data_IF_807864417281
#
_entry.id   IF_807864417281
#
_cell.length_a   1.000
_cell.length_b   1.000
_cell.length_c   1.000
_cell.angle_alpha   90.00
_cell.angle_beta   90.00
_cell.angle_gamma   90.00
#
_symmetry.space_group_name_H-M   'P 1'
#
loop_
_entity.id
_entity.type
_entity.pdbx_description
1 polymer ?
#
# COMPACT_ATOMS: atom_id res chain seq x y z
N UNK A 1 -30.19 24.45 30.06
CA UNK A 1 -29.11 23.20 30.49
C UNK A 1 -29.49 21.64 30.42
N UNK A 2 -28.97 21.45 28.39
CA UNK A 2 -29.18 20.75 28.02
C UNK A 2 -28.31 19.58 28.93
N UNK A 3 -28.74 18.67 29.68
CA UNK A 3 -27.96 17.55 30.15
C UNK A 3 -27.23 16.61 29.02
N UNK A 4 -26.47 16.75 28.52
CA UNK A 4 -25.97 15.57 27.66
C UNK A 4 -26.35 14.52 28.53
N UNK A 5 -26.39 13.17 28.48
CA UNK A 5 -26.40 11.94 29.04
C UNK A 5 -25.41 11.82 28.12
N UNK A 6 -23.78 11.43 28.43
CA UNK A 6 -23.34 10.92 28.54
C UNK A 6 -23.61 9.09 28.54
N UNK A 7 -24.12 8.69 27.46
CA UNK A 7 -24.78 6.98 27.42
C UNK A 7 -23.55 6.22 27.56
N UNK A 8 -22.77 6.04 28.39
CA UNK A 8 -21.21 5.10 28.32
C UNK A 8 -21.89 4.13 27.43
N UNK A 9 -21.21 3.77 26.25
CA UNK A 9 -21.11 2.82 25.49
C UNK A 9 -20.87 2.26 26.25
N UNK A 10 -21.21 0.36 25.90
CA UNK A 10 -20.62 -0.77 26.20
C UNK A 10 -19.66 -1.34 24.87
N UNK A 11 -18.92 -1.67 25.87
CA UNK A 11 -17.29 -2.48 25.06
C UNK A 11 -18.04 -3.15 24.04
N UNK A 12 -18.97 -3.82 23.79
CA UNK A 12 -19.98 -4.41 22.66
C UNK A 12 -19.82 -3.46 21.19
N UNK A 13 -20.93 -2.33 22.30
CA UNK A 13 -21.20 -1.23 20.95
C UNK A 13 -19.80 -0.71 20.44
N UNK A 14 -18.71 -0.15 21.00
CA UNK A 14 -17.54 0.54 20.76
C UNK A 14 -17.14 -0.95 19.72
N UNK A 15 -16.96 -1.89 20.20
CA UNK A 15 -16.56 -2.89 19.20
C UNK A 15 -17.35 -3.06 17.84
N UNK A 16 -18.74 -2.87 18.23
CA UNK A 16 -19.63 -3.01 16.74
C UNK A 16 -19.81 -2.12 15.79
N UNK A 17 -19.15 -0.89 16.23
CA UNK A 17 -19.07 0.60 15.53
C UNK A 17 -17.94 0.36 14.73
N UNK A 18 -17.02 -0.06 15.27
CA UNK A 18 -15.22 -0.25 14.94
C UNK A 18 -15.67 -1.47 13.39
N UNK A 19 -16.15 -2.20 13.76
CA UNK A 19 -16.37 -3.46 12.84
C UNK A 19 -17.35 -2.65 11.86
N UNK A 20 -18.20 -1.97 11.89
CA UNK A 20 -19.21 -1.25 11.06
C UNK A 20 -18.25 -0.37 10.11
N UNK A 21 -16.84 0.57 10.77
CA UNK A 21 -15.97 0.91 9.95
C UNK A 21 -15.26 0.35 9.03
N UNK A 22 -14.61 -1.20 9.92
CA UNK A 22 -14.25 -2.03 8.75
C UNK A 22 -15.04 -2.75 7.42
N UNK A 23 -16.28 -2.73 7.61
CA UNK A 23 -17.02 -3.51 6.82
C UNK A 23 -17.28 -1.94 6.06
N UNK A 24 -17.60 -1.32 6.02
CA UNK A 24 -18.22 -0.15 5.18
C UNK A 24 -16.95 0.28 4.55
N UNK A 25 -15.91 0.03 4.83
CA UNK A 25 -14.50 0.40 4.60
C UNK A 25 -14.19 -1.44 2.69
N UNK A 26 -14.62 -2.11 3.72
CA UNK A 26 -14.46 -3.03 2.33
C UNK A 26 -15.28 -3.57 1.58
N UNK A 27 -16.87 -3.27 1.78
CA UNK A 27 -17.50 -2.49 1.02
C UNK A 27 -17.45 -1.58 0.00
N UNK A 28 -16.36 -0.41 0.36
CA UNK A 28 -16.09 1.23 -0.52
C UNK A 28 -14.54 0.28 -1.73
N UNK A 29 -14.16 -0.41 -0.81
CA UNK A 29 -12.93 -0.88 -1.70
C UNK A 29 -13.45 -1.84 -3.08
N UNK A 30 -15.01 -2.78 -2.71
CA UNK A 30 -14.96 -3.96 -4.07
C UNK A 30 -15.88 -2.72 -4.76
N UNK A 31 -16.55 -1.95 -3.81
CA UNK A 31 -17.83 -0.90 -4.89
C UNK A 31 -15.96 0.08 -5.71
N UNK A 32 -14.92 0.15 -5.32
CA UNK A 32 -14.26 1.07 -5.98
C UNK A 32 -13.65 0.63 -7.49
N UNK A 33 -12.79 -0.92 -6.90
CA UNK A 33 -12.61 -2.26 -7.67
C UNK A 33 -13.45 -2.08 -8.88
N UNK A 34 -15.34 -2.90 -8.65
CA UNK A 34 -16.01 -2.47 -9.91
C UNK A 34 -15.50 -1.39 -10.84
N UNK A 35 -15.73 -0.19 -9.79
CA UNK A 35 -15.91 1.43 -10.75
C UNK A 35 -14.31 1.15 -11.68
N UNK A 36 -13.26 1.01 -10.67
CA UNK A 36 -12.18 1.25 -11.61
C UNK A 36 -11.91 0.19 -12.62
N UNK A 37 -12.57 -0.97 -12.68
CA UNK A 37 -12.36 -2.52 -14.02
C UNK A 37 -13.15 -1.85 -15.20
N UNK A 38 -14.43 -0.87 -14.93
CA UNK A 38 -14.66 -0.38 -16.52
C UNK A 38 -13.36 0.62 -17.63
N UNK A 39 -12.38 1.05 -16.14
CA UNK A 39 -11.22 2.19 -16.86
C UNK A 39 -10.14 1.55 -17.00
N UNK A 40 -9.93 0.27 -16.25
CA UNK A 40 -8.20 -0.47 -16.19
C UNK A 40 -8.16 -0.42 -17.56
N UNK A 41 -8.48 -0.85 -18.33
CA UNK A 41 -7.56 -1.20 -20.23
C UNK A 41 -7.27 -0.02 -20.67
N UNK A 42 -8.07 1.05 -20.51
CA UNK A 42 -7.88 2.75 -20.91
C UNK A 42 -6.39 3.27 -20.35
N UNK A 43 -6.75 3.26 -18.62
CA UNK A 43 -5.60 3.67 -17.66
C UNK A 43 -4.39 2.79 -17.85
N UNK A 44 -4.25 1.35 -18.17
CA UNK A 44 -3.10 0.62 -18.95
C UNK A 44 -2.35 1.21 -20.31
N UNK A 45 -3.37 1.30 -20.96
CA UNK A 45 -2.76 1.18 -22.63
C UNK A 45 -2.19 2.66 -22.36
N UNK A 46 -3.04 3.75 -21.79
CA UNK A 46 -2.48 4.59 -22.22
C UNK A 46 -1.04 5.67 -21.17
N UNK A 47 -0.94 4.35 -19.68
CA UNK A 47 -0.25 4.73 -19.35
C UNK A 47 1.58 4.42 -19.84
N UNK A 48 0.92 2.64 -20.80
CA UNK A 48 1.94 1.79 -21.64
C UNK A 48 2.59 3.25 -22.33
N UNK A 49 1.64 3.68 -23.19
CA UNK A 49 2.13 4.48 -24.08
C UNK A 49 2.60 5.96 -23.67
N UNK A 50 2.57 6.19 -22.29
CA UNK A 50 3.78 6.88 -21.64
C UNK A 50 4.69 7.13 -20.98
N UNK A 51 5.26 5.85 -21.70
CA UNK A 51 6.42 5.03 -21.40
C UNK A 51 7.51 5.41 -22.47
N UNK A 52 7.73 6.48 -22.89
CA UNK A 52 8.31 6.96 -24.24
C UNK A 52 9.59 5.87 -24.65
N UNK A 53 9.23 5.04 -24.64
CA UNK A 53 10.31 3.82 -25.39
C UNK A 53 10.42 4.19 -27.30
N UNK A 54 11.28 4.40 -28.12
CA UNK A 54 11.77 4.97 -28.86
C UNK A 54 10.59 4.31 -30.21
N UNK A 55 9.75 5.60 -30.40
CA UNK A 55 7.89 4.62 -31.44
C UNK A 55 8.60 4.18 -32.43
N UNK A 56 9.56 3.76 -32.76
CA UNK A 56 9.57 2.95 -34.43
C UNK A 56 9.78 1.35 -34.23
N UNK A 57 10.08 0.93 -32.55
CA UNK A 57 10.35 -0.67 -32.76
C UNK A 57 9.84 -1.57 -31.60
N UNK A 58 9.11 -0.59 -30.93
CA UNK A 58 9.07 -0.88 -29.55
C UNK A 58 7.35 -1.33 -29.36
N UNK A 59 7.47 -3.05 -29.23
CA UNK A 59 5.88 -3.46 -28.88
C UNK A 59 6.35 -4.11 -27.72
N UNK A 60 5.14 -3.67 -26.60
CA UNK A 60 4.79 -4.30 -25.58
C UNK A 60 4.14 -5.91 -25.63
N UNK A 61 4.99 -6.79 -25.28
CA UNK A 61 4.33 -8.40 -25.14
C UNK A 61 3.46 -8.58 -24.12
N UNK A 62 2.97 -9.59 -24.37
CA UNK A 62 2.03 -10.16 -23.14
C UNK A 62 2.50 -11.31 -23.54
N UNK A 63 2.68 -12.17 -23.10
CA UNK A 63 3.40 -13.56 -22.70
C UNK A 63 2.16 -14.89 -22.37
N UNK A 64 1.42 -14.45 -21.12
CA UNK A 64 0.49 -15.25 -20.64
C UNK A 64 -0.84 -14.42 -20.33
N UNK A 65 -1.81 -14.72 -21.12
CA UNK A 65 -3.15 -14.06 -20.50
C UNK A 65 -3.66 -13.95 -19.38
N UNK A 66 -3.41 -14.91 -18.72
CA UNK A 66 -3.60 -15.15 -17.17
C UNK A 66 -2.88 -14.83 -16.68
N UNK A 67 -1.95 -14.17 -16.72
CA UNK A 67 -0.56 -13.44 -15.70
C UNK A 67 -1.09 -11.98 -16.14
N UNK A 68 -1.16 -11.74 -17.09
CA UNK A 68 -2.23 -10.25 -17.37
C UNK A 68 -3.53 -9.73 -16.42
N UNK A 69 -4.60 -11.26 -16.93
CA UNK A 69 -5.66 -10.83 -15.69
C UNK A 69 -5.17 -11.08 -14.61
N UNK A 70 -4.45 -11.30 -13.53
CA UNK A 70 -3.72 -11.44 -12.18
C UNK A 70 -3.34 -10.28 -11.98
N UNK A 71 -2.60 -9.85 -12.88
CA UNK A 71 -1.80 -8.46 -12.65
C UNK A 71 -2.99 -7.31 -13.05
N UNK A 72 -3.91 -7.26 -13.68
CA UNK A 72 -5.18 -6.21 -13.73
C UNK A 72 -5.94 -6.13 -12.26
N UNK A 73 -6.62 -7.15 -11.63
CA UNK A 73 -6.76 -7.72 -10.64
C UNK A 73 -6.04 -7.20 -9.37
N UNK A 74 -4.91 -7.54 -9.07
CA UNK A 74 -3.82 -6.61 -8.32
C UNK A 74 -3.59 -5.09 -8.42
N UNK A 75 -3.77 -4.68 -9.42
CA UNK A 75 -3.58 -3.42 -9.93
C UNK A 75 -5.11 -2.53 -9.19
N UNK A 76 -6.40 -2.96 -9.83
CA UNK A 76 -7.36 -2.48 -9.06
C UNK A 76 -7.63 -2.59 -7.66
N UNK A 77 -7.44 -3.61 -7.24
CA UNK A 77 -6.97 -3.89 -5.83
C UNK A 77 -6.29 -2.85 -5.01
N UNK A 78 -5.02 -2.45 -5.16
CA UNK A 78 -4.15 -1.52 -4.52
C UNK A 78 -4.87 -0.08 -4.95
N UNK A 79 -5.37 0.01 -6.05
CA UNK A 79 -5.91 1.60 -6.46
C UNK A 79 -7.13 1.56 -5.74
N UNK A 80 -7.70 0.77 -5.80
CA UNK A 80 -9.14 0.85 -4.93
C UNK A 80 -8.80 0.92 -3.10
N UNK A 81 -7.74 0.25 -2.52
CA UNK A 81 -7.66 0.49 -1.36
C UNK A 81 -6.58 1.82 -1.31
N UNK A 82 -6.02 2.65 -1.97
CA UNK A 82 -5.34 3.65 -2.12
C UNK A 82 -6.79 4.66 -2.11
N UNK A 83 -7.84 4.37 -2.82
CA UNK A 83 -8.93 5.64 -2.91
C UNK A 83 -9.81 5.32 -1.77
N UNK A 84 -9.76 4.14 -0.87
CA UNK A 84 -10.95 4.86 0.23
C UNK A 84 -9.90 4.71 1.42
N UNK A 85 -8.83 4.53 1.36
CA UNK A 85 -7.82 5.07 2.55
C UNK A 85 -8.00 6.18 3.49
N UNK A 86 -8.63 7.31 2.47
CA UNK A 86 -8.34 8.70 2.81
C UNK A 86 -9.45 8.75 3.83
N UNK A 87 -10.86 8.04 3.49
CA UNK A 87 -12.24 8.09 3.84
C UNK A 87 -12.60 6.56 4.97
N UNK A 88 -11.49 6.04 5.19
CA UNK A 88 -11.07 4.69 6.25
C UNK A 88 -10.30 5.75 7.48
N UNK A 89 -9.22 6.22 7.20
CA UNK A 89 -8.72 7.15 8.10
C UNK A 89 -9.35 7.81 8.93
N UNK A 90 -10.36 9.11 8.00
CA UNK A 90 -11.26 9.62 8.41
C UNK A 90 -12.11 9.18 9.55
N UNK A 91 -12.45 8.24 9.20
CA UNK A 91 -13.98 7.16 9.79
C UNK A 91 -13.41 6.92 11.24
N UNK A 92 -11.85 5.99 11.36
CA UNK A 92 -11.45 5.82 12.22
C UNK A 92 -10.78 6.85 13.57
N UNK A 93 -10.49 8.27 12.54
CA UNK A 93 -10.37 9.52 13.81
C UNK A 93 -11.42 9.84 14.71
N UNK A 94 -12.73 10.05 13.82
CA UNK A 94 -13.65 10.12 14.46
C UNK A 94 -14.38 9.64 15.15
N UNK A 95 -13.86 7.82 15.13
CA UNK A 95 -13.81 6.66 16.17
C UNK A 95 -13.46 7.08 17.27
N UNK A 96 -12.15 7.06 16.71
CA UNK A 96 -10.89 6.85 18.30
C UNK A 96 -10.89 8.43 19.14
N UNK A 97 -11.23 9.69 18.44
CA UNK A 97 -10.87 11.07 18.94
C UNK A 97 -11.88 11.30 20.78
N UNK A 98 -13.31 10.98 20.62
CA UNK A 98 -13.75 10.77 22.25
C UNK A 98 -13.60 10.02 23.08
N UNK A 99 -12.31 9.28 22.87
CA UNK A 99 -11.81 8.35 23.62
C UNK A 99 -10.59 8.97 23.90
N UNK A 100 -9.81 9.89 23.30
CA UNK A 100 -8.70 10.82 23.25
C UNK A 100 -8.41 11.57 24.23
N UNK A 101 -7.28 11.72 25.29
CA UNK A 101 -6.90 13.54 25.68
C UNK A 101 -6.79 14.18 24.68
N UNK A 102 -6.53 15.43 25.03
CA UNK A 102 -6.22 16.58 23.93
C UNK A 102 -4.94 16.43 23.29
N UNK A 103 -3.99 16.02 24.32
CA UNK A 103 -2.66 16.10 24.14
C UNK A 103 -2.35 15.07 22.54
N UNK A 104 -3.29 13.59 22.67
CA UNK A 104 -2.99 12.35 22.24
C UNK A 104 -3.61 13.12 20.70
N UNK A 105 -4.93 13.25 20.95
CA UNK A 105 -5.83 13.52 19.42
C UNK A 105 -5.05 14.47 18.49
N UNK A 106 -3.91 15.26 18.98
CA UNK A 106 -2.81 15.64 17.86
C UNK A 106 -2.65 14.97 16.78
N UNK A 107 -1.55 14.11 18.32
CA UNK A 107 -0.58 13.11 17.54
C UNK A 107 -1.29 12.21 16.55
N UNK A 108 -2.16 11.91 17.15
CA UNK A 108 -3.25 10.70 16.69
C UNK A 108 -4.28 10.75 15.39
N UNK A 109 -4.38 12.18 14.91
CA UNK A 109 -4.93 12.51 13.87
C UNK A 109 -3.69 13.04 12.60
N UNK A 110 -2.62 13.30 13.56
CA UNK A 110 -1.73 13.59 12.01
C UNK A 110 -1.26 12.35 11.63
N UNK A 111 -1.02 11.29 12.91
CA UNK A 111 -0.59 9.98 12.30
C UNK A 111 -1.70 9.34 11.05
N UNK A 112 -2.74 9.23 11.48
CA UNK A 112 -3.69 9.30 10.48
C UNK A 112 -4.07 9.88 9.16
N UNK A 113 -4.06 11.03 9.30
CA UNK A 113 -4.12 11.95 8.25
C UNK A 113 -2.67 11.45 7.26
N UNK A 114 -1.36 11.35 8.24
CA UNK A 114 0.09 11.28 6.98
C UNK A 114 -0.37 9.66 6.30
N UNK A 115 -0.90 8.66 6.96
CA UNK A 115 -0.93 7.51 6.35
C UNK A 115 -2.15 7.60 5.33
N UNK A 116 -3.20 8.14 5.59
CA UNK A 116 -4.38 8.21 4.24
C UNK A 116 -4.11 9.54 2.87
N UNK A 117 -3.35 9.87 3.48
CA UNK A 117 -2.97 10.90 2.13
C UNK A 117 -1.35 10.65 1.86
N UNK A 118 -0.53 10.44 2.45
CA UNK A 118 1.02 10.16 1.95
C UNK A 118 1.14 8.78 1.22
N UNK A 119 0.30 7.47 1.32
CA UNK A 119 0.13 6.36 0.96
C UNK A 119 -0.44 6.18 -0.55
N UNK A 120 -1.91 7.36 -0.44
CA UNK A 120 -1.93 7.93 -2.09
C UNK A 120 -1.34 8.71 -3.03
N UNK A 121 -0.47 9.47 -2.70
CA UNK A 121 0.48 10.00 -3.00
C UNK A 121 1.70 9.23 -3.42
N UNK A 122 2.48 8.30 -2.68
CA UNK A 122 3.57 7.33 -2.93
C UNK A 122 3.10 6.36 -3.95
N UNK A 123 1.74 6.25 -4.09
CA UNK A 123 1.31 5.11 -5.07
C UNK A 123 1.73 5.89 -6.48
N UNK A 124 1.15 7.35 -6.52
CA UNK A 124 1.21 7.65 -7.25
C UNK A 124 2.32 8.68 -7.90
N UNK A 125 3.46 8.49 -7.18
CA UNK A 125 4.49 9.05 -7.40
C UNK A 125 5.71 7.96 -7.92
N UNK A 126 5.03 6.58 -7.35
CA UNK A 126 5.72 5.52 -7.88
C UNK A 126 4.97 5.00 -9.53
N UNK A 127 3.89 5.13 -10.18
CA UNK A 127 3.19 5.00 -11.22
C UNK A 127 3.69 5.51 -12.23
N UNK A 128 3.87 6.81 -11.89
CA UNK A 128 3.60 7.85 -12.93
C UNK A 128 4.83 9.00 -13.13
N UNK A 129 5.88 8.56 -11.98
CA UNK A 129 7.13 9.08 -12.10
C UNK A 129 8.11 8.31 -11.65
N UNK A 130 8.54 7.22 -10.69
CA UNK A 130 9.60 6.08 -11.05
C UNK A 130 9.64 5.09 -11.72
N UNK A 131 8.54 4.59 -11.79
CA UNK A 131 8.43 2.98 -13.08
C UNK A 131 8.48 4.05 -14.74
N UNK A 132 8.18 5.02 -14.75
CA UNK A 132 8.42 5.53 -16.43
C UNK A 132 10.08 5.78 -15.70
N UNK A 133 10.33 6.75 -15.17
CA UNK A 133 11.78 6.64 -14.61
C UNK A 133 13.02 5.35 -15.04
N UNK A 134 12.59 4.78 -14.01
CA UNK A 134 13.38 3.50 -13.84
C UNK A 134 13.46 2.63 -15.61
N UNK A 135 12.37 2.71 -15.82
CA UNK A 135 12.06 2.09 -17.32
C UNK A 135 13.06 2.93 -18.78
N UNK A 136 12.82 4.17 -18.89
CA UNK A 136 13.39 4.80 -19.62
C UNK A 136 15.17 4.83 -19.44
N UNK A 137 15.22 4.76 -18.09
CA UNK A 137 16.84 4.11 -17.54
C UNK A 137 17.47 3.37 -18.10
N UNK A 138 16.90 1.96 -17.69
CA UNK A 138 17.46 0.55 -18.39
C UNK A 138 16.81 0.84 -19.92
N UNK A 139 16.12 1.18 -20.65
CA UNK A 139 16.03 1.29 -21.81
C UNK A 139 17.37 1.73 -22.29
N UNK A 140 17.80 2.95 -21.84
CA UNK A 140 19.19 3.68 -22.70
C UNK A 140 20.54 3.36 -21.92
N UNK A 141 20.71 2.20 -20.91
CA UNK A 141 21.86 1.84 -20.66
C UNK A 141 21.86 -0.12 -20.95
N UNK A 142 20.23 -0.68 -21.74
CA UNK A 142 20.12 -1.72 -21.95
C UNK A 142 20.26 -1.98 -23.92
N UNK A 143 21.00 -0.74 -24.08
CA UNK A 143 21.26 -0.91 -25.68
C UNK A 143 22.69 -0.68 -25.57
N UNK A 144 22.71 -2.56 -25.83
CA UNK A 144 23.50 -2.85 -26.23
C UNK A 144 24.48 -2.27 -27.99
N UNK A 145 24.99 -1.44 -27.67
CA UNK A 145 26.07 -0.62 -28.97
C UNK A 145 27.12 -2.03 -28.93
N UNK A 146 26.42 -2.81 -30.26
CA UNK A 146 27.14 -3.83 -30.87
C UNK A 146 26.37 -4.45 -32.41
N UNK A 147 27.68 -4.24 -32.87
CA UNK A 147 27.03 -4.21 -34.50
C UNK A 147 26.26 -5.78 -35.02
N UNK A 148 25.85 -5.02 -36.02
CA UNK A 148 25.17 -6.47 -36.59
C UNK A 148 24.11 -7.09 -35.02
N UNK A 149 22.67 -6.07 -35.06
CA UNK A 149 21.90 -6.23 -34.18
C UNK A 149 21.04 -7.65 -34.68
N UNK A 150 20.81 -8.61 -33.91
CA UNK A 150 21.14 -10.26 -33.95
C UNK A 150 19.83 -10.24 -32.36
N UNK A 151 19.94 -9.43 -31.56
CA UNK A 151 19.50 -8.92 -30.61
C UNK A 151 18.39 -7.61 -30.38
N UNK A 152 16.94 -7.78 -30.65
CA UNK A 152 16.28 -7.18 -30.05
C UNK A 152 15.40 -7.27 -28.82
N UNK A 153 15.68 -6.28 -28.50
CA UNK A 153 15.28 -6.39 -26.52
C UNK A 153 13.07 -5.95 -26.92
N UNK A 154 12.86 -6.96 -26.39
CA UNK A 154 11.58 -6.70 -25.73
C UNK A 154 10.99 -6.57 -24.58
N UNK A 155 10.43 -5.39 -24.42
CA UNK A 155 9.52 -5.49 -23.24
C UNK A 155 8.33 -6.40 -22.41
N UNK A 156 8.00 -7.17 -21.68
CA UNK A 156 7.01 -7.70 -21.53
C UNK A 156 6.21 -7.08 -20.40
N UNK A 157 4.94 -6.04 -20.70
CA UNK A 157 3.91 -5.53 -20.14
C UNK A 157 4.03 -5.83 -18.23
N UNK A 158 3.54 -7.30 -18.67
CA UNK A 158 3.53 -7.70 -17.45
C UNK A 158 4.83 -7.64 -16.44
N UNK A 159 5.44 -8.32 -16.54
CA UNK A 159 6.58 -8.22 -15.80
C UNK A 159 7.16 -6.24 -15.66
N UNK A 160 6.96 -5.36 -15.97
CA UNK A 160 7.33 -3.88 -15.48
C UNK A 160 6.01 -3.69 -14.44
N UNK A 161 4.75 -4.29 -15.13
CA UNK A 161 3.73 -3.82 -13.82
C UNK A 161 3.83 -4.63 -12.91
N UNK A 162 4.22 -5.81 -13.02
CA UNK A 162 4.51 -6.66 -12.05
C UNK A 162 5.19 -5.78 -10.66
N UNK A 163 6.48 -5.59 -11.50
CA UNK A 163 7.45 -4.08 -10.47
C UNK A 163 6.69 -2.82 -9.42
N UNK A 164 5.97 -3.06 -10.26
CA UNK A 164 4.88 -1.82 -9.63
C UNK A 164 4.26 -2.06 -8.54
N UNK A 165 3.33 -3.59 -9.13
CA UNK A 165 2.63 -4.10 -8.14
C UNK A 165 3.16 -4.30 -7.05
N UNK A 166 4.94 -4.94 -7.00
CA UNK A 166 5.40 -4.84 -5.48
C UNK A 166 5.74 -4.07 -4.92
N UNK A 167 6.13 -3.54 -5.75
CA UNK A 167 6.60 -1.87 -4.67
C UNK A 167 5.49 -1.35 -4.06
N UNK A 168 4.39 -1.32 -4.39
CA UNK A 168 2.96 -0.89 -4.16
C UNK A 168 2.62 -1.70 -3.03
N UNK A 169 2.55 -2.96 -3.26
CA UNK A 169 2.43 -3.72 -1.91
C UNK A 169 3.12 -3.64 -0.67
N UNK A 170 4.32 -3.90 -0.93
CA UNK A 170 5.65 -3.28 0.23
C UNK A 170 4.97 -2.44 0.65
N UNK A 171 4.74 -0.86 0.20
CA UNK A 171 4.84 0.26 0.70
C UNK A 171 3.26 0.67 1.68
N UNK A 172 2.48 -0.08 0.96
CA UNK A 172 1.25 -0.03 1.69
C UNK A 172 1.38 -1.06 2.48
N UNK A 173 1.19 -1.89 2.87
CA UNK A 173 1.40 -3.27 3.96
C UNK A 173 2.34 -2.99 4.86
N UNK A 174 3.50 -2.09 4.98
CA UNK A 174 4.24 -1.55 5.56
C UNK A 174 4.17 -0.32 6.15
N UNK A 175 3.53 0.22 5.33
CA UNK A 175 3.22 1.62 6.06
C UNK A 175 2.26 1.74 7.12
N UNK A 176 1.01 0.98 6.36
CA UNK A 176 0.25 0.17 7.62
C UNK A 176 0.35 -0.63 8.91
N UNK A 177 1.22 -1.18 8.62
CA UNK A 177 1.99 -2.15 9.57
C UNK A 177 2.45 -1.12 11.03
N UNK A 178 3.47 0.13 10.16
CA UNK A 178 4.18 1.06 10.73
C UNK A 178 2.92 1.82 11.80
N UNK A 179 2.08 1.95 11.01
CA UNK A 179 1.00 2.77 11.62
C UNK A 179 0.34 2.05 13.04
N UNK A 180 0.24 0.88 12.87
CA UNK A 180 -0.45 0.01 13.59
C UNK A 180 -0.02 -0.32 14.72
N UNK A 181 1.25 -0.39 14.60
CA UNK A 181 2.82 -0.36 15.35
C UNK A 181 2.68 0.77 16.51
N UNK A 182 2.83 1.87 15.95
CA UNK A 182 2.94 3.52 16.30
C UNK A 182 1.90 3.28 17.02
N UNK A 183 0.46 3.15 16.93
CA UNK A 183 -0.41 3.03 18.04
C UNK A 183 -0.69 2.43 18.68
N UNK A 184 -0.07 0.63 18.42
CA UNK A 184 0.25 0.26 19.80
C UNK A 184 1.18 0.74 20.85
N UNK A 185 2.26 1.37 20.34
CA UNK A 185 2.91 1.63 21.55
C UNK A 185 2.91 3.34 21.85
N UNK A 186 2.34 3.85 21.31
CA UNK A 186 1.33 5.47 21.94
C UNK A 186 0.52 4.51 23.00
N UNK A 187 -0.06 3.95 22.87
CA UNK A 187 -1.50 3.47 23.74
C UNK A 187 -0.74 2.68 24.83
N UNK A 188 0.64 2.43 24.84
CA UNK A 188 1.15 1.40 25.77
C UNK A 188 0.70 0.11 25.80
N UNK A 189 0.22 -0.20 24.77
CA UNK A 189 0.36 -2.19 24.75
C UNK A 189 1.23 -2.40 24.07
N UNK A 190 2.52 -1.66 23.30
CA UNK A 190 3.85 -2.39 22.72
C UNK A 190 4.90 -1.58 23.91
N UNK A 191 5.43 -2.44 24.42
CA UNK A 191 6.83 -2.10 25.25
C UNK A 191 8.11 -2.69 24.59
N UNK A 192 8.98 -1.85 24.69
CA UNK A 192 10.01 -2.23 23.93
C UNK A 192 10.46 -3.66 24.41
N UNK A 193 10.28 -4.02 25.46
CA UNK A 193 10.83 -5.70 25.82
C UNK A 193 9.74 -6.59 25.70
N UNK A 194 9.81 -7.60 24.86
CA UNK A 194 8.94 -8.60 24.62
C UNK A 194 7.46 -8.25 24.41
N UNK A 195 6.90 -7.55 23.87
CA UNK A 195 5.26 -7.54 24.02
C UNK A 195 5.24 -8.76 22.76
N UNK A 196 4.22 -9.37 22.83
CA UNK A 196 4.17 -10.75 22.16
C UNK A 196 3.07 -9.86 21.93
N UNK A 197 2.23 -9.15 21.35
CA UNK A 197 1.31 -8.68 20.06
C UNK A 197 2.59 -7.69 19.29
N UNK A 198 3.62 -7.30 19.83
CA UNK A 198 4.25 -6.96 18.63
C UNK A 198 4.95 -7.72 17.93
N UNK A 199 5.40 -8.58 17.97
CA UNK A 199 5.70 -10.06 17.56
C UNK A 199 4.89 -10.57 16.58
N UNK A 200 3.27 -10.82 16.93
CA UNK A 200 2.37 -11.04 15.94
C UNK A 200 1.97 -10.15 14.92
N UNK A 201 2.01 -8.70 15.43
CA UNK A 201 2.11 -8.07 14.03
C UNK A 201 3.27 -7.83 13.02
N UNK A 202 4.18 -7.99 13.67
CA UNK A 202 5.08 -8.00 12.55
C UNK A 202 5.39 -9.62 11.85
N UNK A 203 5.12 -10.45 12.25
CA UNK A 203 4.75 -12.29 11.86
C UNK A 203 3.40 -12.02 10.69
N UNK A 204 2.41 -11.16 10.82
CA UNK A 204 1.22 -11.08 10.10
C UNK A 204 1.95 -9.92 8.76
N UNK A 205 2.90 -8.90 9.42
CA UNK A 205 3.29 -7.90 7.97
C UNK A 205 3.95 -8.89 7.36
N UNK A 206 5.19 -10.12 7.70
CA UNK A 206 5.58 -10.98 6.93
C UNK A 206 5.28 -11.61 6.05
N UNK A 207 4.02 -12.30 6.64
CA UNK A 207 3.34 -13.30 5.64
C UNK A 207 2.57 -12.41 4.40
N UNK A 208 2.00 -11.46 5.16
CA UNK A 208 1.36 -10.29 4.16
C UNK A 208 2.05 -9.72 2.84
N UNK A 209 3.09 -9.53 3.18
CA UNK A 209 4.57 -9.15 2.31
C UNK A 209 4.89 -10.06 1.36
N UNK A 210 4.91 -11.40 2.20
CA UNK A 210 5.88 -12.84 1.33
C UNK A 210 4.36 -12.79 -0.09
N UNK A 211 2.90 -13.20 0.68
CA UNK A 211 1.99 -13.80 -0.37
C UNK A 211 1.63 -12.70 -1.20
N UNK A 212 1.52 -11.01 -1.52
CA UNK A 212 1.32 -10.43 -1.95
C UNK A 212 2.61 -10.07 -2.75
N UNK A 213 3.51 -10.44 -2.76
CA UNK A 213 4.78 -10.35 -3.98
C UNK A 213 4.39 -11.05 -5.00
N UNK A 214 4.42 -10.53 -6.24
CA UNK A 214 4.23 -11.24 -7.60
C UNK A 214 5.60 -12.32 -7.56
N UNK A 215 5.20 -13.01 -8.64
CA UNK A 215 6.32 -14.04 -8.96
C UNK A 215 7.91 -13.22 -9.44
N UNK A 216 7.86 -12.07 -10.03
CA UNK A 216 8.61 -11.33 -10.46
C UNK A 216 9.96 -11.25 -8.96
N UNK A 217 9.57 -11.41 -8.02
CA UNK A 217 10.35 -11.17 -7.07
C UNK A 217 10.87 -12.33 -6.65
N UNK A 218 10.55 -13.57 -7.16
CA UNK A 218 10.55 -15.13 -6.38
C UNK A 218 11.84 -15.22 -5.71
N UNK A 219 13.16 -15.22 -5.95
CA UNK A 219 14.26 -14.90 -5.33
C UNK A 219 14.55 -14.12 -4.51
N UNK A 220 14.05 -12.72 -4.09
CA UNK A 220 14.32 -11.84 -3.12
C UNK A 220 13.24 -11.68 -2.46
N UNK A 221 11.76 -12.53 -2.31
CA UNK A 221 10.91 -12.53 -1.80
C UNK A 221 10.85 -12.53 -0.37
N UNK A 222 11.81 -13.53 0.32
CA UNK A 222 12.10 -13.83 1.91
C UNK A 222 13.01 -12.44 2.30
N UNK A 223 13.84 -12.09 1.63
CA UNK A 223 14.39 -10.54 1.75
C UNK A 223 13.77 -9.37 1.97
N UNK A 224 13.16 -9.61 1.22
CA UNK A 224 12.13 -8.08 1.07
C UNK A 224 11.00 -7.82 1.78
N UNK A 225 10.29 -9.32 2.49
CA UNK A 225 9.59 -8.68 3.29
C UNK A 225 10.31 -8.70 4.85
N UNK A 226 11.60 -9.74 5.17
CA UNK A 226 12.19 -8.93 6.40
C UNK A 226 12.68 -7.33 6.70
N UNK A 227 13.19 -7.05 5.24
CA UNK A 227 13.14 -5.67 5.52
C UNK A 227 12.27 -4.68 5.88
N UNK A 228 11.35 -5.16 4.97
CA UNK A 228 10.05 -4.38 5.14
C UNK A 228 9.48 -4.59 6.78
N UNK A 229 9.63 -5.80 7.55
CA UNK A 229 9.09 -5.89 8.47
C UNK A 229 10.23 -4.86 9.85
N UNK A 230 11.26 -5.45 9.19
CA UNK A 230 12.41 -4.35 10.24
C UNK A 230 12.55 -2.71 9.84
N UNK A 231 12.25 -2.58 8.69
CA UNK A 231 12.07 -0.98 8.42
C UNK A 231 10.55 -0.56 9.29
N UNK A 232 9.48 -1.65 9.15
CA UNK A 232 8.46 -1.07 9.89
C UNK A 232 8.39 -0.96 11.48
N UNK A 233 9.39 -2.21 11.86
CA UNK A 233 9.78 -1.41 13.33
C UNK A 233 10.59 -0.62 13.33
N UNK A 234 11.50 -0.46 13.23
CA UNK A 234 12.58 0.56 12.96
C UNK A 234 12.02 2.17 13.51
N UNK A 235 10.80 2.69 12.23
CA UNK A 235 10.51 4.16 12.27
C UNK A 235 9.04 3.61 13.24
N UNK A 236 8.19 2.41 13.81
CA UNK A 236 7.05 2.85 14.87
C UNK A 236 8.14 3.17 16.12
N UNK A 237 9.36 2.97 16.14
CA UNK A 237 10.14 3.20 17.65
C UNK A 237 10.53 4.86 17.86
N UNK A 238 10.39 5.66 16.49
CA UNK A 238 9.85 7.22 16.49
C UNK A 238 9.02 8.03 17.04
N UNK A 239 8.01 6.62 17.30
CA UNK A 239 6.76 7.08 18.17
C UNK A 239 6.92 7.74 19.46
N UNK A 240 6.71 8.80 20.25
CA UNK A 240 7.16 9.22 21.75
C UNK A 240 6.23 8.86 22.15
N UNK A 241 6.30 7.82 23.57
CA UNK A 241 5.49 7.36 24.67
C UNK A 241 5.32 8.21 25.88
N UNK A 242 3.83 8.71 25.73
CA UNK A 242 3.56 9.54 26.51
C UNK A 242 2.86 9.05 27.86
N UNK A 243 4.37 8.57 28.96
CA UNK A 243 4.11 8.49 30.06
C UNK A 243 3.09 9.37 31.13
#
# INVERSE_FOLDING_TARGET
>A
MEFYQNEKMTFSEHFSELFKIIRLSALGVVMASIFLSFYIDDILGNWLESLSLDADNFVFSVYSPYDWIDTKWALLLIFSIAMILPYTTYKIRNFALPGLYDKEKKWFTLSLLFSGVIIPILLYLIWFIALPFLVNYFDEVGMVEGGNNIVSARYDAVSIISLGIGVSWILVIGTLTTLVLSMSRFFGMVTDNESRIRIRILLICFSLVLLSLPSTYDGLRIIISLLTVLFADSISRLTPIFE
#
